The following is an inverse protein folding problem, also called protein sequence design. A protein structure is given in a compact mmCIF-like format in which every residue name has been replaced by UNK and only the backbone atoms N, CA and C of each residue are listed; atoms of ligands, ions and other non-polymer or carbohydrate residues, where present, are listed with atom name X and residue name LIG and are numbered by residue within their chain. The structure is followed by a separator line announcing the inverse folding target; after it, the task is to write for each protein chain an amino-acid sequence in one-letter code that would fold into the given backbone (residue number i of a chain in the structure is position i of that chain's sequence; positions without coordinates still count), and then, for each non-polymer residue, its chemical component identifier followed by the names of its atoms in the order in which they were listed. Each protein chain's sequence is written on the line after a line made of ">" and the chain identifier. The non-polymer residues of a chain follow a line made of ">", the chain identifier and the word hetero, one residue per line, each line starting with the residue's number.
data_IF_903355445550
#
_entry.id   IF_903355445550
#
_cell.length_a   1.000
_cell.length_b   1.000
_cell.length_c   1.000
_cell.angle_alpha   90.00
_cell.angle_beta   90.00
_cell.angle_gamma   90.00
#
_symmetry.space_group_name_H-M   'P 1'
#
loop_
_entity.id
_entity.type
_entity.pdbx_description
1 polymer ?
#
# COMPACT_ATOMS: atom_id res chain seq x y z
N UNK A 1 -30.96 24.83 -12.21
CA UNK A 1 -30.21 25.57 -11.08
C UNK A 1 -29.30 24.50 -9.84
N UNK A 2 -29.76 23.62 -9.50
CA UNK A 2 -29.72 22.48 -8.69
C UNK A 2 -28.61 21.81 -9.34
N UNK A 3 -28.28 20.91 -10.62
CA UNK A 3 -27.69 20.18 -10.86
C UNK A 3 -26.72 20.88 -11.75
N UNK A 4 -26.75 22.21 -11.65
CA UNK A 4 -25.18 22.81 -11.91
C UNK A 4 -24.13 22.98 -10.62
N UNK A 5 -25.18 23.31 -9.84
CA UNK A 5 -24.31 23.21 -7.84
C UNK A 5 -23.63 22.49 -7.69
N UNK A 6 -24.52 21.11 -7.32
CA UNK A 6 -24.20 19.55 -7.25
C UNK A 6 -22.79 19.33 -8.51
N UNK A 7 -23.29 19.48 -10.01
CA UNK A 7 -21.73 19.04 -10.89
C UNK A 7 -20.16 20.19 -10.16
N UNK A 8 -20.47 21.19 -9.77
CA UNK A 8 -19.63 21.97 -9.68
C UNK A 8 -19.10 21.45 -7.96
N UNK A 9 -20.23 21.29 -7.22
CA UNK A 9 -19.52 20.20 -6.13
C UNK A 9 -18.48 18.78 -6.22
N UNK A 10 -18.82 17.93 -6.96
CA UNK A 10 -18.51 17.06 -8.33
C UNK A 10 -16.68 17.51 -8.46
N UNK A 11 -16.58 18.45 -9.06
CA UNK A 11 -15.75 19.00 -9.77
C UNK A 11 -14.39 19.71 -8.92
N UNK A 12 -15.44 20.26 -8.06
CA UNK A 12 -14.48 20.92 -6.80
C UNK A 12 -13.69 19.45 -5.92
N UNK A 13 -14.67 18.97 -5.35
CA UNK A 13 -14.38 17.35 -4.57
C UNK A 13 -12.96 16.94 -5.57
N UNK A 14 -12.94 16.27 -6.99
CA UNK A 14 -12.04 16.05 -7.25
C UNK A 14 -10.78 17.15 -7.83
N UNK A 15 -11.14 18.21 -8.12
CA UNK A 15 -9.58 19.03 -7.65
C UNK A 15 -8.88 19.36 -6.64
N UNK A 16 -9.99 19.05 -5.64
CA UNK A 16 -9.29 19.19 -3.58
C UNK A 16 -8.28 17.62 -3.70
N UNK A 17 -9.28 16.37 -4.43
CA UNK A 17 -8.51 15.13 -4.27
C UNK A 17 -7.03 15.24 -4.47
N UNK A 18 -6.90 16.16 -5.83
CA UNK A 18 -5.32 16.21 -6.91
C UNK A 18 -4.99 17.30 -5.78
N UNK A 19 -4.99 18.09 -4.77
CA UNK A 19 -4.27 18.91 -4.41
C UNK A 19 -3.24 18.32 -3.00
N UNK A 20 -2.16 18.85 -3.00
CA UNK A 20 -1.30 18.33 -2.06
C UNK A 20 -2.19 18.99 -0.58
N UNK A 21 -2.50 18.21 -0.16
CA UNK A 21 -3.51 18.45 1.23
C UNK A 21 -1.90 18.11 2.53
N UNK A 22 -2.12 18.94 2.77
CA UNK A 22 -1.05 18.83 4.41
C UNK A 22 -0.91 17.50 4.51
N UNK A 23 0.77 17.24 5.20
CA UNK A 23 0.68 15.99 5.46
C UNK A 23 -0.06 15.28 6.41
N UNK A 24 -0.89 14.20 6.94
CA UNK A 24 -2.01 13.95 7.98
C UNK A 24 -0.34 12.90 8.18
N UNK A 25 0.08 13.07 9.27
CA UNK A 25 1.12 12.05 9.75
C UNK A 25 0.51 10.98 9.60
N UNK A 26 0.21 10.32 8.69
CA UNK A 26 -0.22 8.61 8.40
C UNK A 26 0.82 7.56 8.45
N UNK A 27 0.65 7.37 10.18
CA UNK A 27 1.92 6.47 10.20
C UNK A 27 1.81 5.60 9.30
N UNK A 28 3.21 5.21 9.05
CA UNK A 28 4.04 4.62 7.73
C UNK A 28 3.01 3.29 8.42
N UNK A 29 2.65 2.75 6.91
CA UNK A 29 1.58 1.10 7.45
C UNK A 29 2.88 0.55 8.26
N UNK A 30 2.59 0.13 9.32
CA UNK A 30 3.39 -0.42 10.73
C UNK A 30 3.88 -1.78 9.58
N UNK A 31 4.55 -1.95 8.94
CA UNK A 31 4.99 -3.23 8.35
C UNK A 31 5.74 -3.50 10.22
N UNK A 32 5.10 -4.65 10.44
CA UNK A 32 4.64 -4.83 11.41
C UNK A 32 6.56 -5.38 11.87
N UNK A 33 6.70 -4.53 12.44
CA UNK A 33 8.07 -5.19 13.18
C UNK A 33 7.43 -6.22 14.17
N UNK A 34 8.13 -7.11 13.74
CA UNK A 34 8.00 -8.82 14.19
C UNK A 34 8.70 -8.21 15.58
N UNK A 35 7.91 -8.26 16.97
CA UNK A 35 8.10 -7.51 18.04
C UNK A 35 9.03 -8.76 18.55
N UNK A 36 10.39 -8.84 17.89
CA UNK A 36 11.19 -9.74 18.71
C UNK A 36 11.31 -9.69 20.28
N UNK A 37 10.86 -11.05 20.69
CA UNK A 37 11.21 -11.24 22.13
C UNK A 37 12.90 -10.25 22.61
N UNK A 38 12.68 -10.09 23.90
CA UNK A 38 14.19 -9.09 24.22
C UNK A 38 14.58 -9.93 24.49
N UNK A 39 15.67 -11.38 23.55
CA UNK A 39 17.12 -11.31 24.00
C UNK A 39 17.93 -10.44 23.52
N UNK A 40 18.71 -11.02 24.30
CA UNK A 40 20.08 -10.07 24.58
C UNK A 40 20.65 -9.51 22.79
N UNK A 41 20.54 -8.14 23.31
CA UNK A 41 20.89 -7.22 21.94
C UNK A 41 22.72 -7.72 21.55
N UNK A 42 23.44 -8.26 21.97
CA UNK A 42 24.92 -8.82 21.48
C UNK A 42 25.22 -9.74 20.76
N UNK A 43 24.06 -10.26 19.93
CA UNK A 43 24.08 -11.74 19.44
C UNK A 43 23.69 -11.24 18.04
N UNK A 44 23.59 -10.89 16.85
CA UNK A 44 22.76 -11.27 15.83
C UNK A 44 24.15 -12.02 15.19
N UNK A 45 23.73 -12.64 14.59
CA UNK A 45 24.55 -13.37 13.67
C UNK A 45 25.01 -13.14 12.58
N UNK A 46 26.39 -13.25 12.36
CA UNK A 46 27.13 -12.74 11.61
C UNK A 46 27.01 -13.11 9.91
N UNK A 47 27.00 -11.74 9.53
CA UNK A 47 26.19 -11.53 7.80
C UNK A 47 27.81 -12.97 7.02
N UNK A 48 27.04 -13.71 6.26
CA UNK A 48 28.17 -14.82 5.80
C UNK A 48 28.40 -14.63 4.01
N UNK A 49 28.70 -14.32 3.43
CA UNK A 49 28.63 -14.37 2.23
C UNK A 49 28.26 -16.08 1.42
N UNK A 50 27.50 -15.77 0.42
CA UNK A 50 26.66 -16.70 -0.47
C UNK A 50 27.77 -17.11 -1.32
N UNK A 51 28.33 -18.64 -1.12
CA UNK A 51 29.10 -19.13 -2.19
C UNK A 51 28.74 -18.70 -3.42
N UNK A 52 29.38 -18.03 -4.75
CA UNK A 52 29.15 -18.44 -5.66
C UNK A 52 28.36 -17.27 -6.09
N UNK A 53 28.18 -16.35 -5.32
CA UNK A 53 27.03 -15.14 -5.36
C UNK A 53 28.15 -13.83 -4.87
N UNK A 54 28.69 -13.10 -5.71
CA UNK A 54 29.46 -11.60 -5.29
C UNK A 54 28.72 -11.15 -4.90
N UNK A 55 28.81 -10.39 -3.53
CA UNK A 55 28.23 -9.13 -2.98
C UNK A 55 27.07 -9.44 -2.61
N UNK A 56 26.43 -11.15 -2.31
CA UNK A 56 25.25 -11.50 -1.51
C UNK A 56 26.08 -11.63 -0.34
N UNK A 57 25.39 -11.51 0.85
CA UNK A 57 25.34 -11.70 2.02
C UNK A 57 24.14 -12.11 2.72
N UNK A 58 24.17 -13.33 3.62
CA UNK A 58 23.07 -13.79 4.39
C UNK A 58 23.27 -14.28 5.68
N UNK A 59 22.43 -14.38 6.06
CA UNK A 59 22.28 -14.24 7.93
C UNK A 59 20.96 -14.85 8.44
N UNK A 60 20.98 -16.40 9.21
CA UNK A 60 19.63 -16.96 9.65
C UNK A 60 19.45 -16.36 11.17
N UNK A 61 18.48 -15.92 11.52
CA UNK A 61 18.47 -14.84 13.31
C UNK A 61 18.01 -16.35 14.26
N UNK A 62 17.78 -15.72 15.17
CA UNK A 62 17.66 -17.12 16.29
C UNK A 62 15.94 -17.41 16.36
N UNK A 63 14.88 -16.40 15.26
CA UNK A 63 13.53 -16.21 15.33
C UNK A 63 13.17 -17.83 13.98
N UNK A 64 14.23 -18.30 13.85
CA UNK A 64 14.33 -18.71 12.26
C UNK A 64 13.95 -17.92 11.15
N UNK A 65 13.95 -16.67 10.90
CA UNK A 65 13.71 -15.82 10.33
C UNK A 65 15.40 -15.99 8.83
N UNK A 66 15.18 -15.04 7.79
CA UNK A 66 16.74 -15.70 7.26
C UNK A 66 16.64 -13.95 6.77
N UNK A 67 18.02 -13.36 6.29
CA UNK A 67 17.67 -11.96 5.87
C UNK A 67 19.28 -12.17 4.94
N UNK A 68 18.83 -12.10 3.93
CA UNK A 68 19.57 -11.58 2.36
C UNK A 68 19.86 -10.47 1.99
N UNK A 69 20.90 -9.45 2.06
CA UNK A 69 21.69 -8.30 1.87
C UNK A 69 22.15 -8.50 0.16
N UNK A 70 21.94 -7.24 -0.57
CA UNK A 70 22.40 -7.74 -1.96
C UNK A 70 23.66 -6.46 -2.02
N UNK A 71 24.71 -6.39 -3.15
CA UNK A 71 25.25 -5.07 -3.34
C UNK A 71 24.66 -3.87 -3.64
N UNK A 72 23.69 -4.04 -4.33
CA UNK A 72 22.80 -2.76 -4.46
C UNK A 72 22.07 -2.23 -3.08
N UNK A 73 22.44 -2.61 -1.88
CA UNK A 73 21.68 -1.63 -1.25
C UNK A 73 20.29 -2.24 -0.90
N UNK A 74 19.79 -3.53 -1.51
CA UNK A 74 18.60 -4.22 -1.09
C UNK A 74 18.62 -5.24 -0.23
N UNK A 75 17.73 -5.13 0.53
CA UNK A 75 17.48 -6.54 2.06
C UNK A 75 16.06 -7.23 1.61
N UNK A 76 16.70 -8.23 1.58
CA UNK A 76 15.23 -9.90 1.60
C UNK A 76 15.35 -10.04 3.10
N UNK A 77 13.93 -10.39 3.75
CA UNK A 77 13.39 -11.18 4.70
C UNK A 77 12.67 -11.78 4.53
N UNK A 78 13.17 -13.21 5.06
CA UNK A 78 11.79 -14.36 4.83
C UNK A 78 11.73 -14.85 6.37
N UNK A 79 10.60 -14.73 6.76
CA UNK A 79 10.27 -15.04 8.44
C UNK A 79 9.77 -16.33 8.45
N UNK A 80 9.56 -17.22 9.50
CA UNK A 80 9.37 -18.74 9.75
C UNK A 80 7.96 -18.91 8.71
N UNK A 81 7.16 -17.97 8.99
CA UNK A 81 5.88 -18.14 8.80
C UNK A 81 5.38 -18.51 7.24
N UNK A 82 6.89 -17.89 6.15
CA UNK A 82 7.00 -17.62 5.00
C UNK A 82 6.71 -16.35 4.35
N UNK A 83 6.35 -15.02 5.52
CA UNK A 83 6.29 -13.99 5.10
C UNK A 83 7.32 -13.23 4.57
N UNK A 84 7.37 -12.64 2.85
CA UNK A 84 8.74 -12.02 2.58
C UNK A 84 8.57 -10.71 2.54
N UNK A 85 9.82 -10.09 3.03
CA UNK A 85 9.95 -8.38 3.25
C UNK A 85 10.78 -8.30 2.37
N UNK A 86 11.04 -7.41 1.19
CA UNK A 86 12.03 -6.74 -0.26
C UNK A 86 12.07 -5.01 0.40
N UNK A 87 13.14 -4.81 1.09
CA UNK A 87 13.07 -3.24 1.27
C UNK A 87 14.25 -2.74 0.13
N UNK A 88 14.18 -2.04 -0.94
CA UNK A 88 14.71 -2.07 -1.88
C UNK A 88 15.68 -0.35 -1.36
N UNK A 89 16.49 -0.80 -2.10
CA UNK A 89 17.82 0.73 -1.85
C UNK A 89 16.64 2.15 -2.60
N UNK A 90 15.41 2.55 -3.10
CA UNK A 90 15.36 3.53 -3.37
C UNK A 90 14.30 4.19 -2.51
N UNK A 91 14.31 2.62 -0.91
CA UNK A 91 12.94 3.36 0.02
C UNK A 91 11.62 2.59 -0.31
N UNK A 92 11.03 1.97 -1.50
CA UNK A 92 10.37 1.10 -1.61
C UNK A 92 10.28 -0.15 -0.29
N UNK A 93 9.43 -0.57 -0.13
CA UNK A 93 9.35 -1.77 0.11
C UNK A 93 8.12 -2.87 -0.13
N UNK A 94 7.99 -4.11 -0.37
CA UNK A 94 7.51 -4.99 -1.00
C UNK A 94 7.31 -5.92 -0.31
N UNK A 95 6.33 -6.40 0.65
CA UNK A 95 5.67 -7.69 1.27
C UNK A 95 5.00 -8.83 0.76
N UNK A 96 5.20 -10.15 0.71
CA UNK A 96 4.40 -11.07 0.46
C UNK A 96 4.05 -11.78 1.07
N UNK A 97 2.81 -11.82 0.93
CA UNK A 97 2.48 -12.97 2.47
C UNK A 97 1.79 -14.44 2.11
N UNK A 98 2.18 -15.69 2.68
CA UNK A 98 1.86 -16.64 2.40
C UNK A 98 0.36 -17.09 1.67
N UNK A 99 -0.54 -16.24 1.91
CA UNK A 99 -1.70 -15.98 1.46
C UNK A 99 -1.62 -15.93 0.17
N UNK A 100 -0.72 -15.25 -1.19
CA UNK A 100 -0.65 -14.74 -2.10
C UNK A 100 -1.05 -13.73 -1.77
N UNK A 101 -1.16 -12.33 -1.39
CA UNK A 101 -1.71 -11.16 -1.05
C UNK A 101 0.01 -10.31 -1.34
N UNK A 102 0.20 -9.38 -1.53
CA UNK A 102 1.01 -8.39 -1.88
C UNK A 102 0.91 -7.11 -1.42
N UNK A 103 1.78 -6.50 -0.32
CA UNK A 103 1.56 -5.24 -0.21
C UNK A 103 3.04 -4.35 -0.93
N UNK A 104 3.04 -2.93 -1.82
CA UNK A 104 4.15 -2.94 -2.18
C UNK A 104 3.87 -0.84 -1.54
N UNK A 105 4.47 -0.60 -0.51
CA UNK A 105 4.91 0.56 -0.67
C UNK A 105 5.90 1.35 -1.70
N UNK A 106 5.37 2.52 -2.34
CA UNK A 106 6.18 3.19 -2.95
C UNK A 106 6.68 4.67 -2.16
N UNK A 107 7.82 4.82 -2.12
CA UNK A 107 8.20 5.70 -1.17
C UNK A 107 8.23 6.90 -1.74
N UNK A 108 8.74 7.25 -3.01
CA UNK A 108 8.85 8.04 -3.64
C UNK A 108 7.11 9.10 -3.38
N UNK A 109 6.14 7.94 -3.64
CA UNK A 109 4.88 8.65 -4.39
C UNK A 109 4.39 8.25 -2.98
N UNK A 110 4.67 8.16 -1.58
CA UNK A 110 4.16 7.84 -0.48
C UNK A 110 2.88 7.30 -0.48
N UNK A 111 2.77 6.19 -1.64
CA UNK A 111 1.69 5.01 -1.60
C UNK A 111 2.13 4.08 -1.38
N UNK A 112 0.45 3.48 -1.10
CA UNK A 112 0.56 1.80 -0.68
C UNK A 112 -0.36 1.35 -1.68
N UNK A 113 0.09 -0.03 -2.34
CA UNK A 113 -0.81 -0.99 -3.06
C UNK A 113 -0.95 -2.43 -2.56
N UNK A 114 -1.90 -2.64 -2.25
CA UNK A 114 -2.36 -3.96 -1.89
C UNK A 114 -2.81 -4.50 -2.75
N UNK A 115 -2.59 -5.94 -3.12
CA UNK A 115 -3.25 -7.12 -4.13
C UNK A 115 -3.70 -8.35 -3.53
N UNK A 116 -5.03 -8.53 -3.11
CA UNK A 116 -5.23 -9.45 -3.02
C UNK A 116 -6.13 -10.61 -3.91
N UNK A 117 -5.00 -11.46 -3.95
CA UNK A 117 -5.52 -12.66 -5.16
C UNK A 117 -7.04 -13.71 -4.77
N UNK A 118 -7.26 -13.57 -3.65
CA UNK A 118 -8.34 -14.54 -2.87
C UNK A 118 -9.80 -13.58 -2.99
N UNK A 119 -9.55 -11.92 -2.63
CA UNK A 119 -10.75 -11.28 -3.08
C UNK A 119 -10.93 -10.84 -4.32
N UNK A 120 -9.69 -10.93 -5.24
CA UNK A 120 -9.50 -10.61 -6.13
C UNK A 120 -9.80 -9.06 -6.25
N UNK A 121 -9.23 -8.13 -5.78
CA UNK A 121 -9.02 -7.00 -5.58
C UNK A 121 -7.41 -6.22 -5.80
N UNK A 122 -7.66 -4.76 -6.03
CA UNK A 122 -6.27 -4.19 -5.17
C UNK A 122 -7.05 -2.89 -4.67
N UNK A 123 -5.62 -2.29 -3.82
CA UNK A 123 -6.28 -1.48 -3.12
C UNK A 123 -5.13 -0.27 -3.05
N UNK A 124 -5.43 0.51 -3.21
CA UNK A 124 -4.62 2.05 -3.26
C UNK A 124 -4.82 3.33 -2.46
N UNK A 125 -4.00 3.34 -1.37
CA UNK A 125 -3.73 4.11 -0.36
C UNK A 125 -2.53 5.07 -0.72
N UNK A 126 -3.18 6.36 -0.98
CA UNK A 126 -2.72 7.65 -1.53
C UNK A 126 -2.68 8.69 -0.12
N UNK A 127 -1.00 9.44 0.02
CA UNK A 127 -0.71 10.16 1.02
C UNK A 127 -2.16 11.43 1.18
N UNK A 128 -2.78 11.76 0.12
CA UNK A 128 -3.91 12.53 0.54
C UNK A 128 -4.89 12.11 1.58
N UNK A 129 -4.99 10.98 1.62
CA UNK A 129 -6.14 9.87 2.35
C UNK A 129 -7.28 9.20 1.95
N UNK A 130 -7.16 9.53 0.32
CA UNK A 130 -8.16 8.93 -0.99
C UNK A 130 -7.25 7.63 -0.68
N UNK A 131 -8.37 6.98 -1.17
CA UNK A 131 -8.29 4.95 -1.13
C UNK A 131 -8.99 4.59 -2.21
N UNK A 132 -8.65 3.98 -3.09
CA UNK A 132 -9.33 3.07 -3.94
C UNK A 132 -8.99 2.02 -3.47
N UNK A 133 -10.58 1.22 -4.29
CA UNK A 133 -10.46 -0.33 -4.77
C UNK A 133 -10.60 -0.68 -5.75
N UNK A 134 -9.86 -1.61 -6.47
CA UNK A 134 -10.28 -1.71 -7.77
C UNK A 134 -10.60 -3.11 -7.60
N UNK A 135 -11.65 -3.42 -8.05
CA UNK A 135 -12.80 -5.08 -8.52
C UNK A 135 -12.20 -5.56 -9.74
N UNK A 136 -12.28 -6.80 -9.34
CA UNK A 136 -12.30 -7.90 -10.67
C UNK A 136 -12.99 -7.54 -11.58
N UNK A 137 -14.18 -7.39 -11.44
CA UNK A 137 -15.42 -7.11 -12.55
C UNK A 137 -15.50 -5.85 -13.15
N UNK A 138 -13.75 -4.90 -12.93
CA UNK A 138 -13.76 -3.55 -13.33
C UNK A 138 -14.12 -2.32 -12.45
N UNK A 139 -15.20 -2.67 -11.81
CA UNK A 139 -15.61 -1.15 -10.94
C UNK A 139 -14.40 -0.49 -9.85
N UNK A 140 -14.15 0.33 -9.75
CA UNK A 140 -13.44 1.03 -8.74
C UNK A 140 -14.67 1.92 -7.70
N UNK A 141 -14.30 1.74 -6.29
CA UNK A 141 -14.56 2.76 -4.98
C UNK A 141 -13.32 3.37 -5.06
N UNK A 142 -14.27 4.86 -4.97
CA UNK A 142 -12.76 5.78 -4.11
C UNK A 142 -13.28 6.31 -3.21
N UNK A 143 -12.94 6.30 -2.07
CA UNK A 143 -12.83 7.00 -0.83
C UNK A 143 -12.36 8.51 -0.20
N UNK A 144 -12.36 9.50 -0.17
CA UNK A 144 -12.17 10.94 0.23
C UNK A 144 -12.14 10.91 1.62
N UNK A 145 -10.98 11.78 1.46
CA UNK A 145 -10.77 11.83 3.09
C UNK A 145 -11.68 12.63 3.94
N UNK A 146 -12.56 13.63 3.07
CA UNK A 146 -13.55 14.24 3.90
C UNK A 146 -14.90 13.49 3.92
N UNK A 147 -14.48 11.83 3.53
CA UNK A 147 -15.80 11.21 3.75
C UNK A 147 -16.67 11.37 2.64
N UNK A 148 -16.68 11.69 1.20
CA UNK A 148 -16.95 11.48 -0.59
C UNK A 148 -16.62 10.27 -0.08
N UNK A 149 -17.38 9.14 -1.08
CA UNK A 149 -17.32 8.48 -1.69
C UNK A 149 -17.81 8.26 -3.16
N UNK A 150 -17.06 7.89 -4.50
CA UNK A 150 -17.34 7.72 -5.68
C UNK A 150 -16.87 5.99 -6.16
N UNK A 151 -18.42 5.64 -6.88
CA UNK A 151 -17.92 4.33 -7.27
C UNK A 151 -18.07 4.34 -8.61
N UNK A 152 -17.51 3.54 -9.77
CA UNK A 152 -16.89 3.92 -11.55
C UNK A 152 -17.30 2.62 -11.17
N UNK A 153 -18.36 2.39 -12.15
CA UNK A 153 -18.23 1.22 -12.83
C UNK A 153 -18.01 0.79 -13.89
N UNK A 154 -18.09 -0.71 -14.42
CA UNK A 154 -17.42 -1.26 -15.75
C UNK A 154 -17.59 0.02 -16.78
N UNK A 155 -18.89 -0.07 -17.19
CA UNK A 155 -19.79 0.56 -18.32
C UNK A 155 -19.22 2.02 -17.99
N UNK A 156 -18.40 2.63 -16.92
CA UNK A 156 -18.01 3.75 -16.73
C UNK A 156 -19.10 4.61 -16.08
N UNK A 157 -20.21 4.37 -15.93
CA UNK A 157 -21.52 5.01 -14.90
C UNK A 157 -20.97 5.55 -13.73
N UNK A 158 -21.14 6.64 -13.09
CA UNK A 158 -20.59 7.06 -11.95
C UNK A 158 -21.76 6.99 -10.75
N UNK A 159 -21.48 7.08 -9.48
CA UNK A 159 -22.03 7.03 -8.54
C UNK A 159 -21.58 7.87 -7.10
N UNK A 160 -21.59 9.21 -6.91
CA UNK A 160 -20.83 9.69 -6.37
C UNK A 160 -22.26 10.52 -4.65
N UNK A 161 -21.36 9.85 -3.38
CA UNK A 161 -22.28 9.91 -2.17
C UNK A 161 -21.46 11.24 -1.65
N UNK A 162 -22.22 12.26 -1.24
CA UNK A 162 -21.33 13.19 0.11
C UNK A 162 -21.39 13.00 1.40
N UNK A 163 -21.04 13.32 2.26
CA UNK A 163 -20.66 13.41 3.68
C UNK A 163 -22.38 14.05 4.00
N UNK A 164 -23.08 14.87 3.50
CA UNK A 164 -24.70 15.24 4.19
C UNK A 164 -25.60 13.93 3.28
N UNK A 165 -24.79 13.25 2.38
CA UNK A 165 -25.88 12.17 2.22
C UNK A 165 -26.60 12.48 0.25
N UNK A 166 -26.48 13.98 0.01
CA UNK A 166 -26.50 13.99 -1.55
C UNK A 166 -25.83 12.88 -2.08
N UNK A 167 -26.46 12.51 -3.37
CA UNK A 167 -25.76 11.28 -4.27
C UNK A 167 -26.12 12.32 -5.66
N UNK A 168 -25.26 11.84 -6.62
CA UNK A 168 -25.20 12.18 -7.80
C UNK A 168 -24.67 11.04 -8.79
N UNK A 169 -25.83 10.93 -9.67
CA UNK A 169 -25.24 9.81 -10.56
C UNK A 169 -25.13 10.08 -11.80
N UNK A 170 -23.97 10.11 -12.79
CA UNK A 170 -23.02 10.27 -14.10
C UNK A 170 -23.40 8.87 -14.90
N UNK A 171 -23.70 9.41 -16.21
CA UNK A 171 -23.68 8.42 -17.13
C UNK A 171 -21.94 8.55 -17.65
N UNK A 172 -22.39 6.97 -18.77
CA UNK A 172 -21.07 6.81 -19.52
C UNK A 172 -20.44 7.49 -20.10
#
# INVERSE_FOLDING_TARGET
>A
REVDDLTARVRDQEALALAPSKPVQKKRPAVREAQTPVADKDAEPPWRPVRGREGLRERRLGDGSREVAYRNGTTKRVDADGTCVVRFANGDVKTSEPSGATIYYYAAADTTHTTDPRRRVEVFEFPNGQVETHSADGAKDIRFPDGTTKTVRADGSTSTRFPDGVVVEGEA
#
